data_IF_544963899576
#
_entry.id   IF_544963899576
#
_cell.length_a   1.000
_cell.length_b   1.000
_cell.length_c   1.000
_cell.angle_alpha   90.00
_cell.angle_beta   90.00
_cell.angle_gamma   90.00
#
_symmetry.space_group_name_H-M   'P 1'
#
loop_
_entity.id
_entity.type
_entity.pdbx_description
1 polymer ?
#
# COMPACT_ATOMS: atom_id res chain seq x y z
N UNK A 1 16.36 -7.03 -6.14
CA UNK A 1 17.59 -8.13 -5.68
C UNK A 1 19.13 -7.74 -5.49
N UNK A 2 19.40 -6.59 -6.93
CA UNK A 2 20.79 -6.31 -7.11
C UNK A 2 21.46 -6.14 -5.67
N UNK A 3 21.08 -5.08 -4.66
CA UNK A 3 21.16 -4.62 -3.82
C UNK A 3 21.82 -5.43 -2.67
N UNK A 4 21.63 -6.31 -2.62
CA UNK A 4 21.51 -7.73 -1.63
C UNK A 4 23.12 -8.21 -1.68
N UNK A 5 23.27 -8.50 -3.10
CA UNK A 5 24.41 -8.73 -3.21
C UNK A 5 26.11 -8.29 -3.35
N UNK A 6 27.47 -8.80 -3.35
CA UNK A 6 28.15 -8.48 -2.89
C UNK A 6 28.76 -7.16 -4.58
N UNK A 7 29.85 -6.48 -4.26
CA UNK A 7 30.42 -5.74 -2.73
C UNK A 7 29.76 -5.59 -1.37
N UNK A 8 28.60 -4.98 -1.63
CA UNK A 8 27.75 -3.94 -0.63
C UNK A 8 26.44 -4.48 0.08
N UNK A 9 26.04 -5.32 -0.32
CA UNK A 9 24.74 -6.62 0.52
C UNK A 9 24.65 -5.80 1.43
N UNK A 10 23.80 -4.32 0.50
CA UNK A 10 23.01 -3.36 0.97
C UNK A 10 21.26 -4.38 1.44
N UNK A 11 21.19 -4.37 2.28
CA UNK A 11 19.75 -4.19 2.86
C UNK A 11 18.82 -2.72 2.92
N UNK A 12 17.41 -2.81 2.40
CA UNK A 12 16.58 -1.79 2.42
C UNK A 12 16.97 -1.02 3.97
N UNK A 13 16.87 -1.82 5.41
CA UNK A 13 17.07 -0.83 6.56
C UNK A 13 18.52 -0.58 6.72
N UNK A 14 19.42 -0.92 6.24
CA UNK A 14 20.68 -0.38 6.21
C UNK A 14 20.53 1.28 5.21
N UNK A 15 20.38 0.78 3.78
CA UNK A 15 19.88 2.77 3.03
C UNK A 15 19.00 3.16 3.97
N UNK A 16 18.16 2.61 4.35
CA UNK A 16 17.12 3.37 5.27
C UNK A 16 17.80 4.64 6.34
N UNK A 17 18.63 3.51 7.51
CA UNK A 17 19.03 4.24 8.34
C UNK A 17 20.29 4.87 7.93
N UNK A 18 21.12 4.52 7.15
CA UNK A 18 21.57 5.80 6.26
C UNK A 18 21.28 7.07 6.14
N UNK A 19 20.33 7.67 5.11
CA UNK A 19 19.67 8.43 4.67
C UNK A 19 18.59 9.25 6.54
N UNK A 20 18.31 8.70 7.13
CA UNK A 20 18.03 8.86 8.24
C UNK A 20 19.01 9.72 9.56
N UNK A 21 20.72 9.18 9.18
CA UNK A 21 21.34 9.86 10.05
C UNK A 21 22.34 11.23 9.25
N UNK A 22 21.97 10.99 7.55
CA UNK A 22 22.60 11.95 6.80
C UNK A 22 21.42 13.00 6.39
N UNK A 23 20.20 12.62 6.13
CA UNK A 23 19.44 14.09 5.68
C UNK A 23 18.27 14.02 7.17
N UNK A 24 18.38 13.97 8.33
CA UNK A 24 17.44 13.08 9.28
C UNK A 24 15.85 14.32 9.15
N UNK A 25 15.91 15.87 8.43
CA UNK A 25 14.85 16.70 8.27
C UNK A 25 14.11 16.13 7.16
N UNK A 26 14.66 15.22 6.20
CA UNK A 26 13.63 14.62 4.95
C UNK A 26 13.58 13.13 5.06
N UNK A 27 13.75 12.52 6.44
CA UNK A 27 13.52 11.16 6.72
C UNK A 27 12.44 10.96 7.67
N UNK A 28 11.26 10.31 7.37
CA UNK A 28 10.64 9.95 8.47
C UNK A 28 11.12 8.79 9.50
N UNK A 29 10.02 8.95 10.52
CA UNK A 29 10.57 7.48 11.68
C UNK A 29 10.06 6.56 11.06
N UNK A 30 10.36 5.19 10.92
CA UNK A 30 9.84 3.87 10.66
C UNK A 30 10.01 2.91 11.75
N UNK A 31 8.99 1.90 11.50
CA UNK A 31 8.89 0.90 12.96
C UNK A 31 10.39 0.03 12.51
N UNK A 32 11.09 -0.62 13.48
CA UNK A 32 11.93 -1.43 13.50
C UNK A 32 12.61 -2.44 12.28
N UNK A 33 11.19 -3.07 11.62
CA UNK A 33 11.07 -3.76 10.80
C UNK A 33 10.14 -3.30 9.45
N UNK A 34 10.97 -2.85 8.74
CA UNK A 34 10.73 -2.40 7.40
C UNK A 34 9.83 -3.15 6.68
N UNK A 35 9.24 -2.82 5.35
CA UNK A 35 8.62 -3.46 4.50
C UNK A 35 9.30 -3.76 3.30
N UNK A 36 9.60 -4.80 2.80
CA UNK A 36 10.12 -5.15 1.04
C UNK A 36 9.26 -3.60 0.20
N UNK A 37 8.45 -3.14 0.35
CA UNK A 37 7.75 -2.51 -0.19
C UNK A 37 8.43 -0.89 -0.11
N UNK A 38 9.13 -0.84 1.24
CA UNK A 38 9.99 0.27 1.33
C UNK A 38 11.13 0.72 0.47
N UNK A 39 11.15 -0.14 -0.36
CA UNK A 39 12.40 0.13 -1.96
C UNK A 39 11.55 1.33 -2.49
N UNK A 40 10.10 1.09 -2.38
CA UNK A 40 9.43 2.00 -3.56
C UNK A 40 9.77 3.83 -2.97
N UNK A 41 10.00 3.85 -1.45
CA UNK A 41 9.35 5.19 -0.99
C UNK A 41 11.09 5.59 -1.40
N UNK A 42 12.18 4.62 -0.83
CA UNK A 42 13.43 5.40 -1.35
C UNK A 42 13.66 5.19 -2.65
N UNK A 43 13.27 4.70 -4.10
CA UNK A 43 13.35 4.83 -4.97
C UNK A 43 12.95 6.40 -5.55
N UNK A 44 11.92 6.50 -5.05
CA UNK A 44 11.12 7.50 -5.33
C UNK A 44 11.36 8.96 -4.69
N UNK A 45 12.16 8.81 -3.64
CA UNK A 45 12.83 9.92 -2.74
C UNK A 45 13.72 10.06 -3.43
N UNK A 46 15.13 9.36 -4.01
CA UNK A 46 15.92 9.33 -4.59
C UNK A 46 16.12 10.14 -6.27
N UNK A 47 15.17 9.31 -6.77
CA UNK A 47 14.14 10.15 -8.08
C UNK A 47 13.74 11.80 -8.50
N UNK A 48 13.89 12.23 -6.75
CA UNK A 48 13.13 13.67 -6.38
C UNK A 48 11.35 13.08 -6.86
N UNK A 49 11.03 12.63 -6.94
CA UNK A 49 9.32 12.25 -6.82
C UNK A 49 8.68 13.13 -5.50
N UNK A 50 9.30 12.26 -4.42
CA UNK A 50 8.91 12.47 -3.01
C UNK A 50 10.11 13.40 -2.20
N UNK A 51 9.84 14.59 -2.00
CA UNK A 51 10.75 15.66 -1.07
C UNK A 51 11.02 15.02 0.41
N UNK A 52 10.18 13.57 0.68
CA UNK A 52 10.35 13.31 2.39
C UNK A 52 10.47 11.80 2.04
N UNK A 53 11.55 10.90 2.49
CA UNK A 53 11.37 9.28 2.67
C UNK A 53 10.52 9.38 3.65
N UNK A 54 9.47 8.88 3.25
CA UNK A 54 8.21 8.03 4.43
C UNK A 54 7.84 6.63 4.02
N UNK A 55 7.71 5.53 5.30
CA UNK A 55 7.19 4.37 5.06
C UNK A 55 6.23 4.12 3.94
N UNK A 56 6.13 3.66 3.05
CA UNK A 56 5.30 3.08 2.08
C UNK A 56 3.81 2.43 3.13
N UNK A 57 3.98 1.74 3.68
CA UNK A 57 2.66 1.88 4.33
C UNK A 57 2.13 3.22 4.71
N UNK A 58 2.97 4.26 5.07
CA UNK A 58 2.57 5.72 5.33
C UNK A 58 1.67 6.64 4.42
N UNK A 59 2.38 5.82 3.10
CA UNK A 59 1.69 6.45 1.41
C UNK A 59 0.82 6.23 1.27
N UNK A 60 0.70 4.52 1.34
CA UNK A 60 -0.96 3.92 0.65
C UNK A 60 -1.80 4.32 2.31
N UNK A 61 -1.36 4.19 3.42
CA UNK A 61 -2.35 4.88 4.68
C UNK A 61 -3.23 5.77 4.06
N UNK A 62 -2.67 6.95 4.17
CA UNK A 62 -3.23 8.29 3.64
C UNK A 62 -3.46 8.17 2.16
N UNK A 63 -3.50 7.54 1.28
CA UNK A 63 -4.20 7.28 0.35
C UNK A 63 -5.62 6.82 -0.02
N UNK A 64 -5.28 5.52 0.82
CA UNK A 64 -7.00 4.92 1.37
C UNK A 64 -7.67 6.27 2.01
N UNK A 65 -7.41 6.62 3.28
CA UNK A 65 -7.86 7.64 3.95
C UNK A 65 -8.80 8.51 2.78
N UNK A 66 -7.16 9.80 2.10
CA UNK A 66 -8.15 10.71 1.49
C UNK A 66 -9.45 10.06 0.32
N UNK A 67 -8.80 8.76 -0.26
CA UNK A 67 -9.58 8.32 -1.44
C UNK A 67 -11.04 7.98 -0.68
N UNK A 68 -11.09 6.92 0.62
CA UNK A 68 -12.27 6.73 0.95
C UNK A 68 -13.22 8.09 1.38
N UNK A 69 -12.36 9.39 2.19
CA UNK A 69 -13.38 10.44 2.22
C UNK A 69 -13.88 10.89 1.11
N UNK A 70 -13.34 11.20 0.04
CA UNK A 70 -13.87 11.15 -1.09
C UNK A 70 -14.81 10.39 -1.74
N UNK A 71 -15.14 9.20 -1.79
CA UNK A 71 -15.93 8.26 -1.77
C UNK A 71 -17.04 8.71 -1.43
N UNK A 72 -16.70 8.64 -0.14
CA UNK A 72 -17.86 9.28 1.03
C UNK A 72 -18.52 10.84 1.18
N UNK A 73 -17.78 11.59 0.47
CA UNK A 73 -18.75 12.74 0.81
C UNK A 73 -19.84 13.05 -0.56
N UNK A 74 -19.73 11.74 -1.21
CA UNK A 74 -20.67 11.79 -2.26
C UNK A 74 -21.95 10.73 -1.62
N UNK A 75 -23.34 10.73 -2.35
CA UNK A 75 -24.49 10.80 -2.00
C UNK A 75 -24.91 9.05 -1.71
N UNK A 76 -23.43 8.64 -2.34
CA UNK A 76 -23.83 6.85 -1.28
C UNK A 76 -22.49 6.36 -0.83
N UNK A 77 -22.33 6.34 0.26
CA UNK A 77 -21.46 5.85 1.22
C UNK A 77 -21.03 4.26 1.28
N UNK A 78 -19.65 3.57 1.42
CA UNK A 78 -19.86 2.98 1.79
C UNK A 78 -20.51 1.79 2.78
N UNK A 79 -21.16 0.79 2.95
CA UNK A 79 -21.35 0.15 3.87
C UNK A 79 -20.06 -0.47 5.24
N UNK A 80 -20.69 -0.59 6.21
CA UNK A 80 -19.26 -1.21 7.20
C UNK A 80 -18.35 -2.97 6.21
N UNK A 81 -19.65 -3.63 6.02
CA UNK A 81 -18.95 -4.51 5.35
C UNK A 81 -17.82 -4.33 4.36
N UNK A 82 -18.65 -3.30 3.23
CA UNK A 82 -17.57 -2.95 2.14
C UNK A 82 -16.39 -2.10 2.48
N UNK A 83 -16.25 -1.23 3.92
CA UNK A 83 -15.67 -0.49 4.42
C UNK A 83 -14.56 -1.82 4.95
N UNK A 84 -14.97 -2.75 5.60
CA UNK A 84 -13.82 -3.73 6.11
C UNK A 84 -13.09 -4.61 4.55
N UNK A 85 -14.09 -4.89 3.64
CA UNK A 85 -13.07 -5.59 2.30
C UNK A 85 -12.20 -4.36 1.92
N UNK A 86 -12.54 -3.40 1.71
CA UNK A 86 -11.52 -2.07 1.44
C UNK A 86 -10.30 -1.94 2.11
N UNK A 87 -10.36 -1.80 3.51
CA UNK A 87 -9.23 -1.93 4.53
C UNK A 87 -8.22 -3.42 4.55
N UNK A 88 -9.20 -4.28 3.72
CA UNK A 88 -8.52 -5.95 3.98
C UNK A 88 -7.50 -6.21 2.78
N UNK A 89 -7.92 -4.91 1.62
CA UNK A 89 -7.52 -4.59 0.18
C UNK A 89 -6.28 -4.35 0.62
N UNK A 90 -6.57 -2.96 1.28
CA UNK A 90 -5.35 -1.45 1.56
C UNK A 90 -4.28 -2.66 2.68
N UNK A 91 -4.33 -3.22 3.27
CA UNK A 91 -3.53 -4.50 4.17
C UNK A 91 -2.53 -4.81 3.45
N UNK A 92 -2.90 -5.77 2.40
CA UNK A 92 -2.61 -6.65 1.26
C UNK A 92 -1.74 -5.89 0.51
N UNK A 93 -2.14 -4.32 -0.14
CA UNK A 93 -1.87 -3.88 -0.82
C UNK A 93 -0.48 -2.69 -0.39
N UNK A 94 0.13 -2.61 0.82
CA UNK A 94 1.25 -2.12 1.75
C UNK A 94 1.74 -3.37 2.00
N UNK A 95 1.84 -4.47 1.78
CA UNK A 95 3.09 -5.56 1.36
C UNK A 95 3.34 -6.04 0.14
N UNK A 96 1.93 -5.87 -0.90
CA UNK A 96 2.01 -6.29 -2.32
C UNK A 96 2.20 -5.48 -3.38
N UNK A 97 2.20 -4.20 -3.08
CA UNK A 97 2.23 -2.72 -4.32
C UNK A 97 0.59 -3.02 -4.44
N UNK A 98 -0.51 -3.89 -4.79
CA UNK A 98 -1.41 -4.02 -5.69
C UNK A 98 -1.87 -5.56 -5.16
N UNK A 99 -3.46 -5.42 -5.37
CA UNK A 99 -4.26 -6.64 -5.47
C UNK A 99 -4.39 -7.05 -6.99
N UNK A 100 -4.69 -8.57 -7.11
CA UNK A 100 -5.25 -8.73 -8.39
C UNK A 100 -6.52 -9.87 -8.07
N UNK A 101 -6.87 -10.55 -8.93
CA UNK A 101 -8.27 -11.24 -8.32
C UNK A 101 -7.70 -12.15 -7.82
N UNK A 102 -6.80 -12.98 -8.11
CA UNK A 102 -6.23 -14.32 -7.44
C UNK A 102 -5.71 -13.99 -6.28
N UNK A 103 -5.73 -12.59 -5.85
CA UNK A 103 -5.24 -12.40 -4.32
C UNK A 103 -6.53 -12.84 -3.37
N UNK A 104 -7.36 -13.04 -4.20
CA UNK A 104 -8.44 -13.47 -3.06
C UNK A 104 -8.84 -14.62 -2.58
N UNK A 105 -7.95 -15.62 -3.72
CA UNK A 105 -7.98 -17.10 -3.68
C UNK A 105 -7.20 -17.30 -1.80
N UNK A 106 -6.32 -16.52 -1.57
CA UNK A 106 -5.37 -16.46 -0.45
C UNK A 106 -6.28 -15.73 1.14
N UNK A 107 -5.81 -15.81 2.05
CA UNK A 107 -6.33 -15.15 3.14
C UNK A 107 -5.60 -13.91 3.19
N UNK A 108 -6.28 -13.11 4.08
CA UNK A 108 -7.68 -13.22 4.55
C UNK A 108 -8.97 -13.28 3.69
N UNK A 109 -8.92 -13.21 2.47
CA UNK A 109 -9.69 -13.13 1.50
C UNK A 109 -10.48 -14.47 1.18
N UNK A 110 -10.04 -15.33 1.12
CA UNK A 110 -10.55 -16.66 1.27
C UNK A 110 -11.35 -17.15 2.36
N UNK A 111 -11.41 -17.10 3.70
CA UNK A 111 -11.93 -16.80 4.47
C UNK A 111 -13.00 -16.22 5.18
N UNK A 112 -12.83 -15.11 4.30
CA UNK A 112 -13.95 -14.12 4.25
C UNK A 112 -15.38 -14.48 3.12
N UNK A 113 -14.83 -15.48 1.95
CA UNK A 113 -15.96 -16.00 0.64
C UNK A 113 -15.13 -15.95 -0.39
N UNK A 114 -13.93 -14.75 -0.35
CA UNK A 114 -13.21 -14.92 -1.20
C UNK A 114 -13.90 -14.10 -2.45
N UNK A 115 -13.26 -14.26 -3.91
CA UNK A 115 -13.90 -13.44 -4.77
C UNK A 115 -14.94 -13.16 -5.27
N UNK A 116 -15.86 -14.29 -4.95
CA UNK A 116 -17.22 -14.25 -5.00
C UNK A 116 -18.10 -13.53 -4.10
N UNK A 117 -17.43 -13.57 -2.72
CA UNK A 117 -18.16 -12.47 -1.64
C UNK A 117 -17.86 -10.92 -2.04
N UNK A 118 -16.67 -10.74 -2.94
CA UNK A 118 -16.25 -9.66 -3.34
C UNK A 118 -16.96 -9.11 -3.88
N UNK A 119 -17.49 -9.90 -5.48
CA UNK A 119 -18.79 -9.60 -6.23
C UNK A 119 -20.28 -9.16 -5.55
N UNK A 120 -20.30 -10.33 -4.53
CA UNK A 120 -21.71 -10.25 -3.61
C UNK A 120 -21.67 -8.76 -3.05
N UNK A 121 -20.76 -7.93 -2.66
CA UNK A 121 -20.68 -7.09 -1.70
C UNK A 121 -20.80 -5.40 -2.79
N UNK A 122 -20.36 -5.53 -3.82
CA UNK A 122 -19.70 -4.25 -5.04
C UNK A 122 -20.41 -4.92 -5.85
N UNK A 123 -21.24 -5.71 -6.63
CA UNK A 123 -22.01 -6.01 -7.62
C UNK A 123 -20.93 -5.30 -8.73
N UNK A 124 -22.11 -4.68 -9.44
CA UNK A 124 -21.46 -4.37 -10.66
C UNK A 124 -19.81 -3.25 -10.74
N UNK A 125 -20.12 -2.83 -9.67
CA UNK A 125 -18.85 -1.52 -9.29
C UNK A 125 -17.96 -2.70 -9.12
N UNK A 126 -17.40 -4.15 -9.13
CA UNK A 126 -16.31 -4.26 -8.25
C UNK A 126 -15.06 -4.45 -9.36
N UNK A 127 -15.31 -4.49 -10.86
CA UNK A 127 -13.95 -4.19 -11.69
C UNK A 127 -13.75 -2.57 -11.32
N UNK A 128 -14.61 -1.77 -10.86
CA UNK A 128 -14.34 -0.51 -10.98
C UNK A 128 -13.91 -0.20 -9.92
N UNK A 129 -14.04 -0.91 -8.74
CA UNK A 129 -13.84 -0.29 -7.48
C UNK A 129 -11.89 -1.12 -7.16
N UNK A 130 -12.00 -2.10 -7.65
CA UNK A 130 -10.79 -2.99 -7.77
C UNK A 130 -9.45 -2.26 -8.61
N UNK A 131 -9.81 -1.66 -9.84
CA UNK A 131 -9.06 -0.87 -10.33
C UNK A 131 -8.97 0.68 -10.14
N UNK A 132 -9.90 1.18 -9.23
CA UNK A 132 -9.69 2.47 -8.43
C UNK A 132 -8.88 2.44 -7.59
N UNK A 133 -8.93 1.44 -6.35
CA UNK A 133 -8.28 1.36 -5.23
C UNK A 133 -6.47 0.73 -5.76
N UNK A 134 -6.24 -0.20 -6.88
CA UNK A 134 -4.84 -0.04 -6.97
C UNK A 134 -4.72 1.48 -7.83
N UNK A 135 -5.06 2.22 -8.67
CA UNK A 135 -4.41 3.28 -8.88
C UNK A 135 -4.17 4.28 -7.93
N UNK A 136 -5.08 4.70 -6.66
CA UNK A 136 -5.35 5.57 -5.70
C UNK A 136 -3.95 4.77 -4.98
N UNK A 137 -3.84 3.97 -5.10
CA UNK A 137 -2.59 3.25 -3.82
C UNK A 137 -1.28 3.14 -3.93
N UNK A 138 -1.32 2.92 -5.60
CA UNK A 138 0.10 2.70 -6.38
C UNK A 138 0.19 4.39 -6.51
N UNK A 139 -0.14 5.37 -6.17
CA UNK A 139 0.63 6.69 -6.36
C UNK A 139 1.18 7.23 -5.03
#
# INVERSE_FOLDING_TARGET
>A
DALLNPPYNLSIDQVWNAYQHVEPKAVKLRTPKGMLTDIISLIRFELKIDTMLEPYSEIVNRSFRDWVFRRNAGPVQFTNEQMEWLRMIKDHVVSSVRIDKDDFDRTPFDREGGLGKFYQIFGEQTEKILAEINAELAA
#
